data_IF_430017001481
#
_entry.id   IF_430017001481
#
_cell.length_a   1.000
_cell.length_b   1.000
_cell.length_c   1.000
_cell.angle_alpha   90.00
_cell.angle_beta   90.00
_cell.angle_gamma   90.00
#
_symmetry.space_group_name_H-M   'P 1'
#
loop_
_entity.id
_entity.type
_entity.pdbx_description
1 polymer ?
#
# COMPACT_ATOMS: atom_id res chain seq x y z
N UNK A 1 6.30 -2.69 -2.53
CA UNK A 1 7.07 -1.80 -2.03
C UNK A 1 8.11 -2.30 -1.31
N UNK A 2 9.23 -1.73 -1.11
CA UNK A 2 10.17 -1.89 -0.01
C UNK A 2 9.64 -0.71 0.75
N UNK A 3 10.22 -1.28 2.17
CA UNK A 3 10.31 -0.24 3.25
C UNK A 3 11.45 0.50 3.62
N UNK A 4 11.44 1.63 3.61
CA UNK A 4 12.39 2.65 3.50
C UNK A 4 12.52 3.82 5.34
N UNK A 5 13.92 3.97 5.66
CA UNK A 5 13.76 4.94 7.02
C UNK A 5 15.11 5.71 6.59
N UNK A 6 15.80 5.49 5.12
CA UNK A 6 16.67 6.74 5.05
C UNK A 6 17.45 6.60 3.77
N UNK A 7 18.31 7.26 3.66
CA UNK A 7 19.27 7.02 2.33
C UNK A 7 19.84 5.97 1.84
N UNK A 8 20.62 4.78 2.95
CA UNK A 8 21.13 4.01 2.90
C UNK A 8 20.19 2.99 2.12
N UNK A 9 18.90 3.09 2.85
CA UNK A 9 17.54 1.67 2.22
C UNK A 9 17.18 2.26 1.15
N UNK A 10 16.82 3.81 0.93
CA UNK A 10 16.62 4.33 -0.31
C UNK A 10 17.64 4.17 -1.66
N UNK A 11 19.16 3.82 -1.16
CA UNK A 11 20.65 3.52 -1.97
C UNK A 11 20.34 2.02 -2.39
N UNK A 12 20.09 1.42 -1.44
CA UNK A 12 20.23 -0.07 -1.39
C UNK A 12 19.10 -0.78 -2.69
N UNK A 13 16.98 -0.04 -2.38
CA UNK A 13 16.54 -0.49 -3.22
C UNK A 13 16.45 0.00 -4.35
N UNK A 14 17.11 1.76 -4.54
CA UNK A 14 17.24 1.56 -6.74
C UNK A 14 18.54 1.36 -6.57
N UNK A 15 19.48 0.34 -6.28
CA UNK A 15 20.87 -0.54 -7.02
C UNK A 15 20.03 -1.54 -6.98
N UNK A 16 19.66 -2.10 -6.11
CA UNK A 16 18.71 -3.73 -6.42
C UNK A 16 18.02 -3.63 -7.64
N UNK A 17 16.83 -2.47 -8.22
CA UNK A 17 15.78 -2.34 -9.03
C UNK A 17 16.95 -2.12 -10.25
N UNK A 18 17.86 -1.36 -10.11
CA UNK A 18 18.90 -1.13 -11.36
C UNK A 18 19.62 -2.83 -12.05
N UNK A 19 19.97 -3.26 -10.79
CA UNK A 19 20.42 -4.89 -11.05
C UNK A 19 19.82 -5.54 -11.34
N UNK A 20 18.29 -5.47 -11.02
CA UNK A 20 17.16 -6.52 -11.60
C UNK A 20 16.57 -6.26 -12.83
N UNK A 21 16.91 -4.60 -13.38
CA UNK A 21 16.51 -4.04 -14.56
C UNK A 21 14.54 -3.75 -14.65
N UNK A 22 14.32 -4.05 -13.41
CA UNK A 22 13.22 -3.29 -13.54
C UNK A 22 12.39 -2.43 -12.51
N UNK A 23 11.34 -2.04 -12.99
CA UNK A 23 10.47 -1.22 -11.91
C UNK A 23 10.81 -1.32 -10.34
N UNK A 24 10.54 -0.08 -9.48
CA UNK A 24 10.30 -0.66 -8.13
C UNK A 24 9.91 0.71 -7.37
N UNK A 25 9.36 0.02 -6.03
CA UNK A 25 8.40 1.03 -5.36
C UNK A 25 8.80 1.29 -4.23
N UNK A 26 9.33 2.25 -4.31
CA UNK A 26 9.72 2.88 -2.51
C UNK A 26 8.44 3.24 -1.45
N UNK A 27 8.64 2.71 -0.87
CA UNK A 27 7.54 3.20 0.48
C UNK A 27 7.75 3.05 2.10
N UNK A 28 7.16 4.22 1.99
CA UNK A 28 7.26 4.71 3.49
C UNK A 28 6.37 4.69 4.19
N UNK A 29 6.49 3.98 5.25
CA UNK A 29 5.42 4.14 6.35
C UNK A 29 5.59 5.20 7.19
N UNK A 30 4.38 5.31 8.23
CA UNK A 30 4.46 6.56 8.97
C UNK A 30 5.14 6.37 9.84
N UNK A 31 6.03 5.39 11.06
CA UNK A 31 6.88 5.45 11.48
C UNK A 31 8.62 5.36 10.96
N UNK A 32 8.69 5.10 9.85
CA UNK A 32 9.62 5.38 8.49
C UNK A 32 9.83 6.89 8.21
N UNK A 33 8.71 7.72 8.36
CA UNK A 33 8.78 8.75 8.25
C UNK A 33 9.14 9.62 8.97
N UNK A 34 8.60 9.41 10.46
CA UNK A 34 9.62 9.66 11.96
C UNK A 34 11.13 9.38 11.70
N UNK A 35 11.36 8.43 11.58
CA UNK A 35 12.76 7.67 12.07
C UNK A 35 13.75 8.72 10.94
N UNK A 36 13.38 9.06 9.64
CA UNK A 36 13.60 10.17 8.79
C UNK A 36 13.77 11.60 9.23
N UNK A 37 12.63 11.91 9.52
CA UNK A 37 12.97 13.54 10.58
C UNK A 37 13.66 12.81 11.90
N UNK A 38 13.95 12.31 12.32
CA UNK A 38 14.69 11.83 13.64
C UNK A 38 13.63 11.57 14.93
N UNK A 39 14.02 10.47 15.60
CA UNK A 39 13.20 10.00 16.50
C UNK A 39 12.92 10.98 17.29
N UNK A 40 13.91 12.08 17.46
CA UNK A 40 13.94 12.77 18.91
C UNK A 40 13.28 14.77 18.43
N UNK A 41 12.70 14.43 17.00
CA UNK A 41 11.70 15.51 16.38
C UNK A 41 10.47 15.73 17.06
N UNK A 42 10.03 16.84 16.96
CA UNK A 42 8.92 17.37 17.64
C UNK A 42 7.50 16.52 16.56
N UNK A 43 6.94 15.76 17.34
CA UNK A 43 5.72 14.52 16.07
C UNK A 43 4.48 15.29 16.45
N UNK A 44 4.01 16.46 16.92
CA UNK A 44 3.08 17.01 17.41
C UNK A 44 2.17 16.89 16.14
N UNK A 45 1.18 16.63 15.84
CA UNK A 45 0.04 16.82 14.41
C UNK A 45 0.83 15.69 13.47
N UNK A 46 1.68 14.61 14.13
CA UNK A 46 2.63 13.55 12.71
C UNK A 46 3.21 14.83 11.90
N UNK A 47 3.84 16.03 12.88
CA UNK A 47 4.84 16.87 11.77
C UNK A 47 5.94 16.54 11.18
N UNK A 48 6.63 15.67 12.51
CA UNK A 48 7.72 14.44 11.98
C UNK A 48 7.60 13.83 10.98
N UNK A 49 6.80 12.90 11.42
CA UNK A 49 6.26 11.92 10.48
C UNK A 49 6.07 12.27 8.94
N UNK A 50 5.10 13.22 9.01
CA UNK A 50 5.14 14.30 7.46
C UNK A 50 6.23 14.89 6.62
N UNK A 51 6.89 15.83 7.90
CA UNK A 51 8.18 16.50 7.40
C UNK A 51 9.16 15.01 6.42
N UNK A 52 9.62 13.70 7.32
CA UNK A 52 10.48 12.72 7.23
C UNK A 52 9.94 12.12 5.81
N UNK A 53 8.61 11.66 5.75
CA UNK A 53 8.42 11.17 3.99
C UNK A 53 8.58 12.20 2.90
N UNK A 54 8.08 13.46 3.43
CA UNK A 54 8.53 14.39 2.38
C UNK A 54 10.23 14.53 1.92
N UNK A 55 10.92 14.51 2.92
CA UNK A 55 12.11 14.94 2.76
C UNK A 55 12.77 13.11 2.23
N UNK A 56 12.23 12.19 2.39
CA UNK A 56 12.38 10.91 1.53
C UNK A 56 12.24 11.09 -0.05
N UNK A 57 10.71 11.39 0.26
CA UNK A 57 10.06 11.18 -1.67
C UNK A 57 11.14 12.44 -2.06
N UNK A 58 11.62 13.25 -1.80
CA UNK A 58 12.68 14.39 -2.27
C UNK A 58 13.99 14.22 -3.03
N UNK A 59 14.61 12.95 -1.94
CA UNK A 59 15.95 12.58 -2.02
C UNK A 59 15.53 11.39 -3.17
N UNK A 60 14.36 10.73 -2.93
CA UNK A 60 14.33 9.36 -3.77
C UNK A 60 14.33 10.05 -5.44
N UNK A 61 13.47 11.29 -5.51
CA UNK A 61 13.06 11.98 -6.70
C UNK A 61 14.73 12.83 -7.22
N UNK A 62 15.35 13.01 -6.46
CA UNK A 62 16.85 13.27 -6.46
C UNK A 62 17.69 12.72 -7.33
N UNK A 63 17.65 11.23 -6.30
CA UNK A 63 18.69 10.49 -7.06
C UNK A 63 18.38 9.16 -7.91
N UNK A 64 16.56 8.77 -7.84
CA UNK A 64 16.25 7.81 -8.79
C UNK A 64 16.79 8.00 -10.47
N UNK A 65 16.79 9.33 -10.64
CA UNK A 65 17.47 9.97 -12.56
C UNK A 65 18.90 9.10 -12.50
N UNK A 66 19.50 8.68 -11.31
CA UNK A 66 21.15 8.56 -11.84
C UNK A 66 21.04 6.66 -11.71
N UNK A 67 19.75 6.25 -11.11
CA UNK A 67 19.52 4.28 -11.51
C UNK A 67 18.98 3.92 -12.90
N UNK A 68 18.47 4.74 -13.68
CA UNK A 68 17.74 4.59 -14.99
C UNK A 68 16.78 4.03 -14.74
N UNK A 69 16.17 3.41 -13.74
CA UNK A 69 14.85 2.88 -13.69
C UNK A 69 13.66 3.57 -12.86
N UNK A 70 12.13 2.78 -13.46
CA UNK A 70 10.93 3.51 -13.24
C UNK A 70 10.83 3.71 -11.66
N UNK A 71 10.60 4.38 -10.63
CA UNK A 71 10.43 4.44 -9.50
C UNK A 71 8.82 4.89 -9.32
N UNK A 72 8.33 4.21 -8.71
CA UNK A 72 6.92 4.57 -7.74
C UNK A 72 7.14 4.86 -6.47
N UNK A 73 6.61 6.23 -5.96
CA UNK A 73 6.95 6.38 -4.66
C UNK A 73 5.61 6.22 -3.82
N UNK A 74 5.46 5.53 -2.49
CA UNK A 74 4.35 5.06 -1.93
C UNK A 74 4.32 5.59 -0.31
N UNK A 75 3.10 5.56 -0.12
CA UNK A 75 3.58 5.01 1.67
C UNK A 75 2.35 4.22 2.08
N UNK A 76 2.98 3.58 3.23
CA UNK A 76 1.99 2.05 3.45
C UNK A 76 0.73 2.81 4.74
N UNK A 77 0.42 1.58 5.39
CA UNK A 77 -0.72 1.48 5.83
C UNK A 77 -0.89 2.73 6.72
N UNK A 78 -2.03 3.49 6.60
CA UNK A 78 -2.77 4.54 7.37
C UNK A 78 -3.98 4.41 7.83
N UNK A 79 -3.68 3.65 9.45
CA UNK A 79 -4.90 3.85 10.37
C UNK A 79 -5.98 5.24 9.87
N UNK A 80 -7.40 5.13 10.97
CA UNK A 80 -8.58 6.09 10.53
C UNK A 80 -7.89 7.46 11.89
N UNK A 81 -6.76 7.10 13.02
CA UNK A 81 -6.26 7.58 14.05
C UNK A 81 -5.09 8.48 13.12
N UNK A 82 -4.49 7.95 12.14
CA UNK A 82 -3.58 8.39 11.48
C UNK A 82 -3.75 9.47 10.20
N UNK A 83 -5.13 9.50 9.62
CA UNK A 83 -5.62 10.62 8.82
C UNK A 83 -4.95 11.70 8.91
N UNK A 84 -4.17 12.70 10.27
CA UNK A 84 -3.92 13.46 10.15
C UNK A 84 -2.14 13.80 9.37
N UNK A 85 -1.62 12.67 9.24
CA UNK A 85 -0.03 12.24 8.80
C UNK A 85 -0.75 12.40 7.11
N UNK A 86 -2.34 11.30 6.77
CA UNK A 86 -2.40 11.02 4.99
C UNK A 86 -2.91 12.64 4.85
N UNK A 87 -3.25 13.46 5.58
CA UNK A 87 -4.14 14.82 5.08
C UNK A 87 -2.69 16.01 5.17
N UNK A 88 -1.67 15.67 5.52
CA UNK A 88 -0.30 16.12 6.04
C UNK A 88 0.33 15.95 4.18
N UNK A 89 0.76 14.78 3.65
CA UNK A 89 1.27 14.56 2.67
C UNK A 89 0.38 14.33 1.85
N UNK A 90 -0.85 14.83 1.68
CA UNK A 90 -1.74 15.15 0.25
C UNK A 90 -1.65 16.17 -0.02
N UNK A 91 -1.56 17.41 0.99
CA UNK A 91 -1.20 18.94 1.29
C UNK A 91 0.29 19.03 0.54
N UNK A 92 0.92 18.16 1.04
CA UNK A 92 2.65 18.37 0.07
C UNK A 92 2.69 18.11 -1.47
N UNK A 93 1.29 16.93 -1.95
CA UNK A 93 1.47 16.59 -2.77
C UNK A 93 0.52 17.59 -4.21
N UNK A 94 -0.63 18.31 -3.22
CA UNK A 94 -0.93 19.55 -3.85
C UNK A 94 0.08 20.71 -4.07
N UNK A 95 0.78 20.98 -3.13
CA UNK A 95 2.07 21.75 -3.32
C UNK A 95 3.09 21.79 -4.45
N UNK A 96 3.45 20.59 -3.91
CA UNK A 96 4.35 20.19 -5.37
C UNK A 96 3.26 19.96 -6.81
N UNK A 97 2.66 19.41 -7.09
CA UNK A 97 1.59 19.55 -8.25
C UNK A 97 1.64 20.71 -8.52
N UNK A 98 1.03 21.94 -7.86
CA UNK A 98 1.44 23.66 -8.45
C UNK A 98 2.53 24.12 -8.73
N UNK A 99 3.16 23.44 -8.95
CA UNK A 99 4.48 24.05 -9.25
C UNK A 99 5.15 23.43 -10.03
N UNK A 100 5.31 21.65 -10.21
CA UNK A 100 6.10 20.71 -10.88
C UNK A 100 5.24 20.29 -12.34
N UNK A 101 3.75 20.18 -11.84
CA UNK A 101 2.76 19.57 -13.05
C UNK A 101 2.60 18.01 -12.64
N UNK A 102 3.14 17.43 -11.63
CA UNK A 102 3.27 16.08 -11.05
C UNK A 102 3.30 15.90 -9.36
N UNK A 103 2.59 14.92 -8.48
CA UNK A 103 2.45 14.96 -7.59
C UNK A 103 3.89 14.43 -7.00
N UNK A 104 4.00 14.94 -5.83
CA UNK A 104 5.37 14.22 -4.91
C UNK A 104 5.06 12.85 -4.88
N UNK A 105 4.64 12.13 -4.38
CA UNK A 105 4.59 10.88 -4.84
C UNK A 105 3.03 10.45 -5.56
N UNK A 106 3.57 8.83 -5.62
CA UNK A 106 2.83 8.47 -6.82
C UNK A 106 1.40 7.63 -6.34
N UNK A 107 1.86 7.44 -5.11
CA UNK A 107 0.17 6.83 -4.21
C UNK A 107 0.43 6.47 -2.77
N UNK A 108 -0.27 6.55 -2.51
CA UNK A 108 -0.94 6.38 -0.92
C UNK A 108 -1.97 5.59 -0.37
N UNK A 109 -2.01 4.68 0.54
CA UNK A 109 -2.65 4.05 1.64
C UNK A 109 -3.22 4.11 2.52
N UNK A 110 -4.47 3.93 2.34
CA UNK A 110 -5.42 4.30 3.82
C UNK A 110 -5.82 2.36 3.74
N UNK A 111 -5.54 1.90 5.06
CA UNK A 111 -5.29 0.99 5.98
C UNK A 111 -6.88 1.39 7.10
N UNK A 112 -8.19 0.79 6.29
CA UNK A 112 -9.29 1.25 7.55
C UNK A 112 -9.85 0.01 7.88
N UNK A 113 -9.23 -1.45 7.38
CA UNK A 113 -9.74 -2.86 7.51
C UNK A 113 -10.39 -2.87 8.90
N UNK A 114 -10.03 -2.21 10.06
CA UNK A 114 -10.23 -2.35 11.37
C UNK A 114 -11.52 -2.01 11.15
N UNK A 115 -12.25 -0.91 10.55
CA UNK A 115 -13.64 0.00 10.64
C UNK A 115 -14.53 -0.56 10.05
N UNK A 116 -15.88 -0.59 10.09
CA UNK A 116 -16.80 -1.48 9.34
C UNK A 116 -16.77 -1.29 7.88
N UNK A 117 -17.03 -1.87 6.60
CA UNK A 117 -16.53 -1.97 5.26
C UNK A 117 -17.24 -0.47 5.09
N UNK A 118 -18.60 -0.55 5.02
CA UNK A 118 -19.71 0.68 4.22
C UNK A 118 -18.64 2.11 4.63
N UNK A 119 -17.96 2.44 6.00
CA UNK A 119 -16.92 3.29 6.11
C UNK A 119 -15.73 3.46 5.87
N UNK A 120 -15.07 2.61 5.92
CA UNK A 120 -13.72 2.20 4.83
C UNK A 120 -14.18 2.48 3.76
N UNK A 121 -15.12 2.18 2.64
CA UNK A 121 -15.35 2.84 1.40
C UNK A 121 -15.40 4.06 1.19
N UNK A 122 -16.54 4.25 2.04
CA UNK A 122 -17.21 6.03 2.16
C UNK A 122 -15.97 7.06 2.45
N UNK A 123 -14.88 6.44 3.31
CA UNK A 123 -13.78 7.48 3.49
C UNK A 123 -12.65 7.26 2.66
N UNK A 124 -11.87 6.03 2.12
CA UNK A 124 -11.87 5.59 0.74
C UNK A 124 -12.18 6.59 -0.95
N UNK A 125 -13.54 6.65 -0.62
CA UNK A 125 -14.11 7.20 -1.84
C UNK A 125 -14.03 9.09 -1.63
N UNK A 126 -13.77 9.48 -0.03
CA UNK A 126 -13.84 10.97 -0.15
C UNK A 126 -12.66 11.47 -0.40
N UNK A 127 -11.15 10.31 0.05
CA UNK A 127 -10.17 10.23 -0.43
C UNK A 127 -9.49 10.34 -1.58
N UNK A 128 -10.16 9.43 -2.92
CA UNK A 128 -10.04 8.95 -3.95
C UNK A 128 -10.71 10.64 -4.85
N UNK A 129 -11.55 10.96 -4.27
CA UNK A 129 -12.04 12.34 -5.08
C UNK A 129 -11.19 13.80 -4.66
N UNK A 130 -9.94 13.41 -3.81
CA UNK A 130 -9.09 14.22 -3.45
C UNK A 130 -7.83 13.58 -4.88
N UNK A 131 -7.67 13.08 -4.18
CA UNK A 131 -6.34 12.49 -4.81
C UNK A 131 -6.57 12.33 -6.50
N UNK A 132 -7.53 11.94 -7.32
CA UNK A 132 -7.79 11.75 -8.51
C UNK A 132 -7.60 13.43 -9.01
N UNK A 133 -8.06 14.73 -8.51
CA UNK A 133 -7.34 15.49 -8.83
C UNK A 133 -5.98 16.52 -9.07
N UNK A 134 -5.07 15.51 -8.20
CA UNK A 134 -3.65 15.77 -8.11
C UNK A 134 -2.61 14.58 -8.91
N UNK A 135 -3.57 13.56 -10.13
CA UNK A 135 -3.10 12.40 -10.36
C UNK A 135 -2.50 11.27 -9.64
N UNK A 136 -3.06 11.18 -8.35
CA UNK A 136 -2.75 10.15 -7.30
C UNK A 136 -3.28 8.88 -7.21
N UNK A 137 -2.79 7.57 -6.98
CA UNK A 137 -3.39 6.67 -6.83
C UNK A 137 -3.28 6.40 -5.47
N UNK A 138 -5.03 5.68 -5.07
CA UNK A 138 -5.28 5.13 -3.74
C UNK A 138 -5.07 3.61 -3.60
N UNK A 139 -4.33 2.67 -2.38
CA UNK A 139 -4.19 1.98 -2.23
C UNK A 139 -4.88 1.21 -0.67
N UNK A 140 -6.30 0.78 -1.11
CA UNK A 140 -7.03 0.73 0.18
C UNK A 140 -7.04 -1.04 0.39
N UNK A 141 -7.15 -1.44 1.70
CA UNK A 141 -7.31 -3.05 2.43
C UNK A 141 -8.75 -3.04 2.89
N UNK A 142 -8.69 -4.17 2.65
CA UNK A 142 -9.94 -5.18 3.09
C UNK A 142 -9.49 -6.10 3.79
N UNK A 143 -10.65 -6.55 4.89
CA UNK A 143 -9.64 -7.64 6.24
C UNK A 143 -8.67 -7.15 6.49
N UNK A 144 -8.66 -7.87 8.04
CA UNK A 144 -7.08 -7.85 8.33
C UNK A 144 -6.26 -8.39 8.55
N UNK A 145 -5.02 -7.70 7.77
CA UNK A 145 -3.58 -8.44 7.41
C UNK A 145 -3.28 -9.24 9.28
N UNK A 146 -2.86 -10.35 9.76
CA UNK A 146 -2.49 -10.86 10.73
C UNK A 146 -0.85 -9.93 11.06
N UNK A 147 -0.68 -10.12 12.27
CA UNK A 147 0.67 -9.83 13.24
C UNK A 147 0.64 -8.63 13.28
N UNK A 148 2.05 -8.12 13.43
CA UNK A 148 1.85 -6.75 14.41
C UNK A 148 2.74 -5.64 12.92
N UNK A 149 2.59 -4.76 12.41
CA UNK A 149 3.02 -3.40 11.93
C UNK A 149 3.18 -2.58 12.56
N UNK A 150 3.93 -1.39 12.62
CA UNK A 150 4.23 0.17 13.08
C UNK A 150 3.71 0.14 14.63
N UNK A 151 3.32 -1.11 15.29
CA UNK A 151 2.81 -0.82 16.64
C UNK A 151 1.36 -1.27 16.88
N UNK A 152 1.36 -1.84 15.86
CA UNK A 152 -0.52 -2.44 15.93
C UNK A 152 -0.24 -3.89 15.84
N UNK A 153 -1.17 -4.53 16.54
CA UNK A 153 -1.09 -5.87 16.59
C UNK A 153 -2.08 -6.62 16.77
N UNK A 154 -2.34 -7.32 15.51
CA UNK A 154 -3.69 -8.11 14.79
C UNK A 154 -3.36 -9.19 15.23
N UNK A 155 -2.56 -10.07 16.31
CA UNK A 155 -2.40 -11.26 17.00
C UNK A 155 -3.63 -11.85 17.01
N UNK A 156 -4.64 -10.98 17.89
CA UNK A 156 -5.66 -12.09 18.12
C UNK A 156 -7.04 -11.94 17.73
N UNK A 157 -6.93 -11.86 16.64
CA UNK A 157 -8.43 -11.11 15.97
C UNK A 157 -9.04 -12.52 15.11
N UNK A 158 -10.32 -12.75 14.92
CA UNK A 158 -10.90 -13.33 14.58
C UNK A 158 -10.54 -13.83 13.33
N UNK A 159 -10.43 -15.57 12.88
CA UNK A 159 -9.76 -15.71 11.46
C UNK A 159 -10.77 -15.25 10.58
N UNK A 160 -12.10 -15.51 10.80
CA UNK A 160 -13.07 -14.84 9.56
C UNK A 160 -12.91 -13.73 8.70
N UNK A 161 -12.13 -12.34 9.89
CA UNK A 161 -11.84 -11.36 9.45
C UNK A 161 -10.04 -11.07 8.41
N UNK A 162 -9.95 -12.20 8.73
CA UNK A 162 -8.13 -12.35 7.43
C UNK A 162 -8.35 -12.96 6.17
N UNK A 163 -9.48 -13.56 6.00
CA UNK A 163 -10.28 -13.68 4.49
C UNK A 163 -11.31 -13.11 4.07
N UNK A 164 -10.80 -12.08 2.94
CA UNK A 164 -12.05 -11.41 2.47
C UNK A 164 -12.40 -11.95 1.06
N UNK A 165 -13.71 -11.25 1.16
CA UNK A 165 -14.86 -12.14 0.56
C UNK A 165 -15.12 -11.54 -0.97
N UNK A 166 -15.12 -11.84 -2.09
CA UNK A 166 -15.47 -11.78 -3.77
C UNK A 166 -16.55 -10.44 -3.36
N UNK A 167 -17.65 -10.49 -2.64
CA UNK A 167 -18.54 -9.69 -2.89
C UNK A 167 -17.90 -8.25 -1.82
N UNK A 168 -17.10 -8.30 -1.05
CA UNK A 168 -16.46 -6.76 -0.08
C UNK A 168 -15.74 -6.53 -1.18
N UNK A 169 -14.41 -7.09 -1.87
CA UNK A 169 -13.74 -6.46 -3.23
C UNK A 169 -14.97 -5.72 -4.08
N UNK A 170 -16.40 -6.87 -4.62
CA UNK A 170 -17.03 -6.05 -5.43
C UNK A 170 -17.78 -4.75 -5.28
N UNK A 171 -18.31 -4.44 -3.84
CA UNK A 171 -18.35 -3.28 -3.21
C UNK A 171 -17.81 -2.12 -3.18
N UNK A 172 -16.54 -2.50 -3.13
CA UNK A 172 -15.17 -1.20 -2.98
C UNK A 172 -15.28 -0.88 -4.83
N UNK A 173 -15.00 -1.80 -5.49
CA UNK A 173 -14.53 -1.55 -6.67
C UNK A 173 -15.78 -1.01 -7.30
N UNK A 174 -17.04 -1.04 -6.87
CA UNK A 174 -18.31 -0.25 -7.68
C UNK A 174 -17.72 0.75 -6.97
N UNK A 175 -17.94 1.27 -5.43
CA UNK A 175 -17.74 2.38 -5.25
C UNK A 175 -16.77 3.38 -5.82
N UNK A 176 -15.74 2.98 -5.72
CA UNK A 176 -14.38 3.47 -6.17
C UNK A 176 -14.19 3.52 -7.52
N UNK A 177 -14.44 2.88 -8.55
CA UNK A 177 -14.49 2.80 -10.07
C UNK A 177 -16.05 3.83 -10.06
N UNK A 178 -16.25 4.14 -9.68
CA UNK A 178 -17.50 5.54 -9.59
C UNK A 178 -16.91 7.48 -9.48
N UNK A 179 -15.28 6.75 -9.04
CA UNK A 179 -14.47 8.35 -9.11
C UNK A 179 -14.25 9.00 -10.25
N UNK A 180 -14.77 9.95 -11.20
CA UNK A 180 -13.86 10.73 -12.12
C UNK A 180 -12.04 10.19 -12.18
N UNK A 181 -11.35 9.98 -12.90
CA UNK A 181 -10.36 9.49 -13.00
C UNK A 181 -9.77 9.41 -11.40
N UNK A 182 -10.14 8.61 -11.01
CA UNK A 182 -9.60 7.42 -9.53
C UNK A 182 -9.20 6.83 -9.96
N UNK A 183 -8.03 6.51 -9.61
CA UNK A 183 -7.09 5.15 -9.79
C UNK A 183 -6.80 4.33 -8.37
N UNK A 184 -7.00 2.86 -8.66
CA UNK A 184 -7.12 2.40 -6.87
C UNK A 184 -6.39 1.07 -7.18
N UNK A 185 -5.93 0.74 -6.11
CA UNK A 185 -5.27 -1.07 -5.71
C UNK A 185 -5.92 -1.55 -4.63
N UNK A 186 -6.15 -2.80 -4.24
CA UNK A 186 -6.88 -3.39 -3.29
C UNK A 186 -5.86 -4.48 -2.82
N UNK A 187 -5.24 -4.32 -1.98
CA UNK A 187 -4.87 -5.04 -0.84
C UNK A 187 -6.15 -5.95 -0.01
N UNK A 188 -6.50 -7.32 -0.58
CA UNK A 188 -7.64 -8.13 0.49
C UNK A 188 -6.53 -9.10 1.21
N UNK A 189 -7.30 -9.34 2.76
CA UNK A 189 -6.53 -10.31 3.68
C UNK A 189 -6.63 -12.04 2.72
N UNK A 190 -6.32 -12.71 2.80
CA UNK A 190 -5.99 -13.85 1.70
C UNK A 190 -5.04 -15.03 2.82
N UNK A 191 -5.23 -14.77 3.95
CA UNK A 191 -4.56 -15.27 5.50
C UNK A 191 -2.63 -14.97 5.13
N UNK A 192 -2.53 -13.52 4.73
CA UNK A 192 -1.15 -12.71 4.99
C UNK A 192 -1.12 -11.98 6.00
N UNK A 193 0.42 -12.14 6.30
CA UNK A 193 0.52 -11.55 7.80
C UNK A 193 1.49 -10.73 7.70
N UNK A 194 1.89 -9.75 8.54
CA UNK A 194 3.38 -8.96 8.77
C UNK A 194 4.05 -9.76 9.53
N UNK A 195 5.46 -9.58 9.26
CA UNK A 195 6.79 -10.09 10.42
C UNK A 195 6.78 -11.13 9.87
N UNK A 196 7.45 -12.15 10.54
CA UNK A 196 8.19 -13.48 10.54
C UNK A 196 7.11 -14.23 11.54
N UNK A 197 5.62 -14.81 11.05
CA UNK A 197 4.98 -15.47 12.27
C UNK A 197 5.83 -17.07 12.32
N UNK A 198 5.55 -17.80 13.54
CA UNK A 198 5.78 -19.12 13.77
C UNK A 198 4.76 -19.86 12.64
N UNK A 199 5.21 -21.51 12.06
CA UNK A 199 3.90 -21.66 11.28
C UNK A 199 2.98 -21.80 12.07
N UNK A 200 1.47 -22.01 11.76
CA UNK A 200 0.45 -22.53 11.99
C UNK A 200 -1.28 -21.44 12.48
N UNK A 201 -0.94 -20.22 12.48
CA UNK A 201 -2.00 -19.74 13.12
C UNK A 201 -3.21 -18.89 11.95
N UNK A 202 -2.73 -19.05 10.60
CA UNK A 202 -3.18 -18.45 9.61
C UNK A 202 -2.31 -18.92 8.31
N UNK A 203 -3.10 -19.43 7.30
CA UNK A 203 -2.61 -20.31 5.88
C UNK A 203 -2.85 -18.96 4.51
N UNK A 204 -1.98 -19.05 4.03
CA UNK A 204 -2.24 -18.22 2.55
C UNK A 204 -3.33 -18.94 1.95
N UNK A 205 -4.19 -17.89 1.23
CA UNK A 205 -5.15 -19.14 0.39
C UNK A 205 -4.99 -17.84 -0.83
N UNK A 206 -4.68 -17.78 -1.70
CA UNK A 206 -4.49 -17.18 -2.87
C UNK A 206 -5.26 -17.50 -4.10
N UNK A 207 -6.21 -18.34 -3.62
CA UNK A 207 -7.58 -18.87 -4.64
C UNK A 207 -8.51 -17.97 -4.34
N UNK A 208 -8.58 -16.92 -3.05
CA UNK A 208 -9.13 -16.06 -2.86
C UNK A 208 -9.35 -14.86 -3.94
N UNK A 209 -8.22 -14.18 -4.56
CA UNK A 209 -7.76 -13.42 -5.18
C UNK A 209 -8.66 -14.12 -6.79
N UNK A 210 -8.30 -15.34 -7.14
CA UNK A 210 -9.05 -15.84 -8.34
C UNK A 210 -10.65 -15.82 -8.20
N UNK A 211 -10.60 -16.37 -7.09
CA UNK A 211 -12.63 -16.44 -7.13
C UNK A 211 -12.63 -14.75 -7.40
N UNK A 212 -12.11 -13.94 -6.98
CA UNK A 212 -12.56 -12.44 -6.72
C UNK A 212 -12.49 -11.96 -7.88
N UNK A 213 -11.32 -12.09 -8.83
CA UNK A 213 -11.31 -11.84 -10.35
C UNK A 213 -12.62 -12.57 -10.98
N UNK A 214 -12.82 -13.77 -10.85
CA UNK A 214 -13.74 -14.23 -11.62
C UNK A 214 -15.48 -13.55 -10.98
N UNK A 215 -15.39 -13.02 -9.89
CA UNK A 215 -16.68 -12.74 -9.43
C UNK A 215 -16.67 -11.53 -10.17
N UNK A 216 -15.87 -10.39 -10.11
CA UNK A 216 -15.81 -9.02 -10.79
C UNK A 216 -16.04 -9.25 -11.90
N UNK A 217 -15.19 -9.77 -12.75
CA UNK A 217 -15.61 -10.29 -13.97
C UNK A 217 -16.86 -10.52 -14.31
N UNK A 218 -17.50 -11.06 -14.19
CA UNK A 218 -18.95 -11.74 -13.64
C UNK A 218 -20.20 -10.87 -13.59
N UNK A 219 -19.64 -9.74 -12.75
CA UNK A 219 -20.63 -8.53 -12.18
C UNK A 219 -20.32 -7.63 -13.30
N UNK A 220 -19.14 -7.37 -14.21
CA UNK A 220 -18.87 -6.27 -15.53
C UNK A 220 -19.51 -6.81 -16.25
N UNK A 221 -19.44 -8.02 -16.55
CA UNK A 221 -19.46 -8.58 -18.22
C UNK A 221 -18.56 -8.26 -18.90
N UNK A 222 -17.32 -8.39 -18.77
CA UNK A 222 -16.13 -7.93 -19.48
C UNK A 222 -15.17 -8.99 -19.81
N UNK A 223 -14.31 -8.51 -20.81
CA UNK A 223 -13.53 -9.48 -21.30
C UNK A 223 -12.00 -9.24 -20.30
N UNK A 224 -11.58 -8.80 -19.72
CA UNK A 224 -10.80 -8.48 -18.85
C UNK A 224 -11.03 -9.68 -17.47
N UNK A 225 -9.80 -10.77 -17.46
CA UNK A 225 -9.89 -11.98 -17.08
C UNK A 225 -8.92 -10.98 -15.57
N UNK A 226 -8.72 -9.95 -15.39
CA UNK A 226 -7.79 -9.49 -14.51
C UNK A 226 -8.68 -8.20 -14.06
N UNK A 227 -9.82 -7.47 -13.84
CA UNK A 227 -10.41 -5.92 -13.35
C UNK A 227 -10.04 -5.72 -12.11
N UNK A 228 -9.64 -6.04 -11.32
CA UNK A 228 -8.65 -5.84 -9.68
C UNK A 228 -6.91 -5.53 -10.02
N UNK A 229 -6.73 -4.47 -9.56
CA UNK A 229 -5.13 -4.48 -9.42
C UNK A 229 -4.81 -5.09 -7.93
N UNK A 230 -4.61 -6.06 -7.84
CA UNK A 230 -4.40 -6.57 -5.91
C UNK A 230 -2.47 -6.47 -5.85
N UNK A 231 -2.98 -6.21 -4.44
CA UNK A 231 -1.45 -5.97 -3.41
C UNK A 231 -1.46 -6.74 -2.55
N UNK A 232 0.04 -7.37 -2.23
CA UNK A 232 -0.03 -8.79 -1.56
C UNK A 232 1.06 -8.33 -0.37
N UNK A 233 0.32 -7.85 0.54
CA UNK A 233 1.04 -7.12 1.91
C UNK A 233 1.45 -8.36 2.68
N UNK A 234 2.41 -8.40 3.48
CA UNK A 234 2.85 -9.59 4.50
C UNK A 234 4.05 -11.07 3.52
N UNK A 235 4.72 -10.34 2.41
CA UNK A 235 5.57 -10.87 1.53
C UNK A 235 6.23 -12.19 2.09
N UNK A 236 7.00 -11.45 3.21
CA UNK A 236 7.89 -12.01 3.47
C UNK A 236 7.63 -13.61 4.34
N UNK A 237 8.84 -14.11 4.27
CA UNK A 237 8.69 -15.65 4.45
C UNK A 237 7.42 -16.45 3.93
N UNK A 238 7.03 -15.87 2.10
CA UNK A 238 6.32 -16.69 1.46
C UNK A 238 6.30 -17.46 0.55
N UNK A 239 5.90 -18.83 0.28
CA UNK A 239 6.66 -19.63 -0.81
C UNK A 239 6.50 -19.11 -1.51
N UNK A 240 7.83 -19.45 -2.89
CA UNK A 240 7.98 -19.37 -4.15
C UNK A 240 6.34 -19.37 -4.98
N UNK A 241 5.90 -20.45 -5.00
CA UNK A 241 4.51 -21.24 -6.09
C UNK A 241 3.54 -20.35 -5.45
N UNK A 242 3.32 -19.51 -4.05
CA UNK A 242 2.15 -18.55 -3.22
C UNK A 242 2.16 -17.44 -4.22
N UNK A 243 3.56 -17.02 -4.14
CA UNK A 243 3.64 -15.58 -4.50
C UNK A 243 3.35 -15.75 -6.47
N UNK A 244 4.07 -16.60 -7.19
CA UNK A 244 3.70 -16.85 -8.61
C UNK A 244 2.27 -17.11 -8.77
N UNK A 245 1.64 -17.73 -7.62
CA UNK A 245 0.05 -18.07 -7.69
C UNK A 245 -1.09 -16.92 -7.99
N UNK A 246 -0.68 -15.87 -6.86
CA UNK A 246 -0.95 -14.11 -6.49
C UNK A 246 -0.77 -13.86 -7.65
N UNK A 247 0.42 -13.29 -7.88
CA UNK A 247 0.49 -12.73 -9.50
C UNK A 247 -0.01 -13.31 -10.74
N UNK A 248 -0.72 -14.40 -10.82
CA UNK A 248 -1.46 -15.13 -12.01
C UNK A 248 -3.01 -14.26 -11.33
N UNK A 249 -3.15 -14.34 -10.18
CA UNK A 249 -4.49 -13.70 -9.62
C UNK A 249 -4.89 -12.03 -10.36
N UNK A 250 -3.61 -11.30 -10.73
CA UNK A 250 -3.19 -9.96 -11.01
C UNK A 250 -2.98 -8.81 -10.03
N UNK A 251 -2.15 -9.55 -8.71
CA UNK A 251 -1.40 -9.38 -7.92
C UNK A 251 -0.48 -8.11 -8.60
N UNK A 252 -0.03 -7.27 -8.47
CA UNK A 252 1.14 -6.05 -9.06
C UNK A 252 2.04 -5.68 -8.38
N UNK A 253 1.60 -5.57 -6.93
CA UNK A 253 2.76 -5.12 -5.97
C UNK A 253 2.54 -6.15 -4.60
N UNK A 254 3.63 -6.53 -4.19
CA UNK A 254 4.29 -7.11 -2.97
C UNK A 254 4.92 -6.24 -2.09
N UNK A 255 4.52 -6.39 -0.98
CA UNK A 255 4.95 -5.24 0.48
C UNK A 255 6.18 -6.40 0.59
N UNK A 256 7.75 -5.83 1.08
CA UNK A 256 8.90 -6.76 1.43
C UNK A 256 9.19 -5.34 2.12
N UNK A 257 9.11 -6.12 3.77
CA UNK A 257 10.40 -5.02 4.94
C UNK A 257 11.04 -5.47 5.91
N UNK A 258 10.09 -6.89 6.70
CA UNK A 258 10.92 -7.59 7.71
C UNK A 258 12.08 -8.32 7.16
N UNK A 259 11.99 -8.84 5.69
CA UNK A 259 13.03 -9.48 4.95
C UNK A 259 14.54 -8.62 4.50
N UNK A 260 14.13 -7.49 4.33
CA UNK A 260 15.08 -6.50 4.05
C UNK A 260 15.58 -5.52 5.28
N UNK A 261 14.87 -5.63 6.48
CA UNK A 261 15.89 -5.67 7.79
C UNK A 261 16.54 -6.03 8.32
N UNK A 262 16.38 -7.49 7.98
CA UNK A 262 17.89 -8.89 8.12
C UNK A 262 18.98 -8.61 7.52
#
# INVERSE_FOLDING_TARGET
>A
GVNIVGSNSINSCMEAAAKAGGPIMVTFSRGGGQFIAGKTADNSDDAACIAGAVAGALHVRTVAKLYGVPVILHTDHCQKSWLPWFDGLLKANEEYFEKNGEPLFSSHMLDLSEEPLEENIAICKGYLERMAKVDLLLEMELGITGGEEDGVDNTDVDSSRLYTQPEEVWQVYEALSSVPNGNFTVAAAFGNVHGVYAPGNVSLQPEILHNTQKYIKEKLGCDSTKPVSFVFHGGSGSSKEDIQYAIKAGVIKMNIDTDTQW
#
